data_IF_024052976552
#
_entry.id   IF_024052976552
#
_cell.length_a   1.000
_cell.length_b   1.000
_cell.length_c   1.000
_cell.angle_alpha   90.00
_cell.angle_beta   90.00
_cell.angle_gamma   90.00
#
_symmetry.space_group_name_H-M   'P 1'
#
loop_
_entity.id
_entity.type
_entity.pdbx_description
1 polymer ?
#
# COMPACT_ATOMS: atom_id res chain seq x y z
N UNK A 1 -33.05 4.67 -8.88
CA UNK A 1 -32.74 4.70 -7.57
C UNK A 1 -31.24 4.53 -7.95
N UNK A 2 -30.61 5.22 -7.65
CA UNK A 2 -29.29 5.37 -8.48
C UNK A 2 -28.49 4.45 -7.36
N UNK A 3 -27.49 3.48 -7.56
CA UNK A 3 -26.58 3.05 -6.53
C UNK A 3 -25.43 4.26 -6.28
N UNK A 4 -25.38 4.37 -5.31
CA UNK A 4 -24.32 5.38 -5.07
C UNK A 4 -23.30 4.34 -4.31
N UNK A 5 -22.46 3.84 -5.37
CA UNK A 5 -20.99 3.16 -5.28
C UNK A 5 -20.32 3.74 -4.55
N UNK A 6 -19.91 3.76 -3.42
CA UNK A 6 -18.68 4.25 -2.74
C UNK A 6 -17.29 3.66 -3.04
N UNK A 7 -16.66 4.65 -3.55
CA UNK A 7 -15.23 4.50 -4.48
C UNK A 7 -14.29 4.65 -3.71
N UNK A 8 -13.51 3.57 -3.19
CA UNK A 8 -12.51 3.58 -2.43
C UNK A 8 -11.08 3.45 -3.70
N UNK A 9 -10.36 4.49 -3.16
CA UNK A 9 -9.21 4.66 -4.11
C UNK A 9 -7.74 4.66 -3.26
N UNK A 10 -7.75 4.93 -2.14
CA UNK A 10 -6.64 4.01 -0.94
C UNK A 10 -5.34 5.83 -1.03
N UNK A 11 -4.10 4.94 -1.15
CA UNK A 11 -3.29 5.65 -0.88
C UNK A 11 -2.67 6.20 -2.31
N UNK A 12 -2.02 7.78 -2.34
CA UNK A 12 -1.62 8.21 -3.79
C UNK A 12 -0.27 7.28 -4.41
N UNK A 13 -0.60 7.91 -5.52
CA UNK A 13 0.91 6.84 -5.92
C UNK A 13 2.39 6.81 -4.79
N UNK A 14 2.93 8.59 -4.87
CA UNK A 14 3.76 8.95 -3.91
C UNK A 14 3.72 8.11 -2.48
N UNK A 15 2.29 7.86 -1.82
CA UNK A 15 2.37 6.99 -0.48
C UNK A 15 2.77 5.44 -0.99
N UNK A 16 2.45 5.28 -2.01
CA UNK A 16 2.15 3.95 -2.66
C UNK A 16 3.63 3.37 -2.69
N UNK A 17 4.67 4.60 -3.70
CA UNK A 17 5.93 4.14 -3.71
C UNK A 17 6.63 3.87 -2.16
N UNK A 18 6.23 5.02 -1.39
CA UNK A 18 6.91 5.38 -0.23
C UNK A 18 6.66 4.09 0.73
N UNK A 19 5.85 3.39 0.83
CA UNK A 19 5.93 2.38 1.79
C UNK A 19 6.14 0.74 0.86
N UNK A 20 6.46 1.13 0.02
CA UNK A 20 7.12 -0.13 -0.79
C UNK A 20 8.72 0.01 -1.31
N UNK A 21 9.08 1.18 -0.90
CA UNK A 21 10.52 1.89 -1.41
C UNK A 21 11.82 1.13 -0.65
N UNK A 22 11.89 0.77 0.58
CA UNK A 22 12.55 -0.08 1.26
C UNK A 22 12.63 -1.87 1.18
N UNK A 23 13.50 -2.06 0.23
CA UNK A 23 13.47 -3.48 -0.49
C UNK A 23 14.76 -4.12 0.44
N UNK A 24 14.53 -4.87 1.65
CA UNK A 24 15.75 -5.37 2.15
C UNK A 24 15.83 -7.00 1.20
N UNK A 25 17.33 -7.18 1.24
CA UNK A 25 17.74 -8.43 0.90
C UNK A 25 16.97 -9.48 1.67
N UNK A 26 16.09 -10.59 1.06
CA UNK A 26 15.77 -11.39 1.81
C UNK A 26 16.09 -12.51 1.28
N UNK A 27 15.91 -13.49 0.33
CA UNK A 27 17.08 -14.70 -0.17
C UNK A 27 17.68 -14.50 -1.09
N UNK A 28 18.69 -15.61 -2.03
CA UNK A 28 18.94 -16.09 -2.91
C UNK A 28 17.91 -17.02 -3.29
N UNK A 29 17.46 -17.41 -4.48
CA UNK A 29 16.85 -18.60 -5.07
C UNK A 29 17.95 -19.20 -6.00
N UNK A 30 18.07 -20.23 -6.23
CA UNK A 30 18.75 -21.58 -7.15
C UNK A 30 17.38 -21.64 -7.98
N UNK A 31 17.74 -21.13 -9.27
CA UNK A 31 16.59 -22.14 -10.36
C UNK A 31 17.77 -23.17 -10.79
N UNK A 32 17.25 -24.14 -11.15
CA UNK A 32 17.84 -25.61 -11.72
C UNK A 32 16.47 -25.73 -12.71
N UNK A 33 17.17 -25.63 -13.57
CA UNK A 33 16.69 -26.20 -15.42
C UNK A 33 17.16 -27.68 -15.48
N UNK A 34 15.93 -28.69 -15.62
CA UNK A 34 15.73 -29.64 -15.57
C UNK A 34 15.27 -30.10 -17.27
N UNK A 35 16.47 -30.40 -17.99
CA UNK A 35 16.56 -30.91 -19.60
C UNK A 35 15.49 -32.28 -19.27
N UNK A 36 15.00 -32.38 -20.62
CA UNK A 36 14.20 -33.44 -20.89
C UNK A 36 15.28 -34.66 -21.20
N UNK A 37 16.17 -35.17 -20.80
CA UNK A 37 17.72 -35.94 -20.95
C UNK A 37 17.91 -36.09 -19.18
N UNK A 38 17.49 -35.64 -18.56
CA UNK A 38 18.14 -35.39 -17.42
C UNK A 38 18.93 -34.97 -16.47
N UNK A 39 19.95 -33.81 -17.60
CA UNK A 39 21.29 -32.93 -17.50
C UNK A 39 20.03 -31.67 -16.54
N UNK A 40 20.97 -31.84 -15.52
CA UNK A 40 20.43 -30.72 -14.81
C UNK A 40 21.41 -29.03 -14.77
N UNK A 41 21.17 -27.92 -15.20
CA UNK A 41 21.57 -26.88 -14.86
C UNK A 41 21.41 -25.94 -14.05
N UNK A 42 22.49 -25.52 -13.42
CA UNK A 42 22.19 -24.66 -11.74
C UNK A 42 22.18 -23.10 -12.85
N UNK A 43 20.82 -22.38 -12.37
CA UNK A 43 21.31 -21.13 -13.38
C UNK A 43 21.30 -19.98 -12.12
N UNK A 44 22.30 -18.95 -12.67
CA UNK A 44 22.71 -17.81 -11.69
C UNK A 44 22.04 -17.50 -10.35
N UNK A 45 22.04 -17.54 -9.81
CA UNK A 45 21.48 -17.12 -7.84
C UNK A 45 21.22 -15.40 -8.25
N UNK A 46 19.83 -15.54 -8.25
CA UNK A 46 19.40 -14.32 -8.25
C UNK A 46 18.97 -13.39 -6.98
N UNK A 47 19.19 -12.61 -5.88
CA UNK A 47 18.96 -11.82 -5.09
C UNK A 47 17.47 -11.45 -5.07
N UNK A 48 16.80 -12.08 -4.48
CA UNK A 48 15.36 -11.35 -4.26
C UNK A 48 15.02 -10.62 -2.91
N UNK A 49 14.38 -9.36 -3.47
CA UNK A 49 14.34 -8.30 -2.35
C UNK A 49 12.97 -8.18 -1.82
N UNK A 50 12.63 -8.14 -0.42
CA UNK A 50 11.46 -8.02 -0.24
C UNK A 50 11.09 -6.42 0.46
N UNK A 51 9.51 -6.34 0.17
CA UNK A 51 9.67 -4.79 1.45
C UNK A 51 9.87 -5.14 2.80
N UNK A 52 10.86 -4.28 3.49
CA UNK A 52 11.08 -4.49 5.03
C UNK A 52 10.28 -3.78 5.51
N UNK A 53 8.89 -3.27 5.05
CA UNK A 53 8.07 -2.44 6.17
C UNK A 53 7.05 -3.64 5.86
N UNK A 54 6.54 -3.54 7.12
CA UNK A 54 5.82 -4.67 8.13
C UNK A 54 4.62 -3.33 7.57
N UNK A 55 3.42 -3.95 6.67
CA UNK A 55 1.87 -3.52 6.63
C UNK A 55 0.81 -4.22 7.65
N UNK A 56 0.72 -3.64 8.69
CA UNK A 56 -0.51 -4.56 9.57
C UNK A 56 -1.40 -3.47 9.90
N UNK A 57 -2.76 -4.55 10.23
CA UNK A 57 -4.03 -3.45 10.48
C UNK A 57 -3.76 -2.49 11.49
N UNK A 58 -4.26 -1.46 11.68
CA UNK A 58 -3.55 -0.31 12.70
C UNK A 58 -4.78 -0.57 14.05
N UNK A 59 -5.47 -1.28 13.49
CA UNK A 59 -7.07 -1.54 14.60
C UNK A 59 -8.43 -0.39 14.27
N UNK A 60 -7.85 0.44 13.10
CA UNK A 60 -8.95 1.57 13.17
C UNK A 60 -9.69 0.96 11.37
N UNK A 61 -10.76 1.50 11.31
CA UNK A 61 -11.73 1.17 10.12
C UNK A 61 -12.52 2.20 9.67
N UNK A 62 -12.66 2.19 8.38
CA UNK A 62 -13.59 2.99 7.73
C UNK A 62 -14.89 2.52 7.66
N UNK A 63 -15.92 3.02 8.43
CA UNK A 63 -17.06 2.80 8.51
C UNK A 63 -17.81 3.41 7.43
N UNK A 64 -17.99 2.84 6.47
CA UNK A 64 -19.25 3.58 5.35
C UNK A 64 -20.33 3.23 5.56
N UNK A 65 -21.59 3.63 4.52
CA UNK A 65 -22.96 3.50 4.43
C UNK A 65 -22.73 1.40 4.17
N UNK A 66 -22.09 0.98 3.62
CA UNK A 66 -22.07 -0.28 2.97
C UNK A 66 -21.16 -1.22 2.86
N UNK A 67 -19.84 -0.41 4.22
CA UNK A 67 -18.48 -1.65 3.89
C UNK A 67 -18.04 -1.56 5.03
N UNK A 68 -17.34 -1.60 5.79
CA UNK A 68 -15.97 -1.80 6.49
C UNK A 68 -14.89 -2.19 6.22
N UNK A 69 -14.00 -1.09 6.30
CA UNK A 69 -12.88 -1.41 5.80
C UNK A 69 -11.74 -1.01 6.61
N UNK A 70 -10.62 -1.81 7.29
CA UNK A 70 -9.89 -2.09 7.83
C UNK A 70 -8.50 -0.56 6.96
N UNK A 71 -7.94 0.38 7.97
CA UNK A 71 -6.84 0.94 7.53
C UNK A 71 -5.49 0.69 8.31
N UNK A 72 -4.78 0.31 7.65
CA UNK A 72 -3.60 0.04 7.69
C UNK A 72 -2.43 0.74 8.61
N UNK A 73 -1.30 0.38 8.92
CA UNK A 73 -0.06 0.63 9.65
C UNK A 73 1.29 0.20 8.96
N UNK A 74 2.32 1.19 8.82
CA UNK A 74 3.03 0.67 8.13
C UNK A 74 4.42 0.69 9.14
N UNK A 75 5.59 -0.08 9.25
CA UNK A 75 6.48 -0.08 10.58
C UNK A 75 7.81 -0.31 9.51
N UNK A 76 8.06 0.56 9.50
CA UNK A 76 9.94 0.82 8.83
C UNK A 76 10.55 0.01 9.56
N UNK A 77 11.93 0.10 9.20
CA UNK A 77 13.05 -0.59 9.48
C UNK A 77 13.65 -0.21 10.74
N UNK A 78 13.73 1.51 10.49
CA UNK A 78 13.83 2.28 11.85
C UNK A 78 13.18 2.96 12.48
N UNK A 79 12.26 2.11 12.73
CA UNK A 79 11.15 2.09 13.58
C UNK A 79 10.32 2.75 13.86
N UNK A 80 10.32 4.04 12.50
CA UNK A 80 9.34 4.81 12.00
C UNK A 80 7.56 3.90 11.93
N UNK A 81 6.58 4.92 11.95
CA UNK A 81 5.49 3.83 11.91
C UNK A 81 4.90 5.15 11.08
N UNK A 82 3.79 4.68 9.96
CA UNK A 82 2.90 5.24 9.47
C UNK A 82 1.31 4.68 9.15
N UNK A 83 0.39 5.79 9.60
CA UNK A 83 -0.68 5.01 9.66
C UNK A 83 -2.02 5.69 8.31
N UNK A 84 -2.50 4.68 8.50
CA UNK A 84 -3.82 5.57 6.86
C UNK A 84 -4.66 6.06 7.63
N UNK A 85 -4.88 7.21 7.27
CA UNK A 85 -6.06 8.03 7.83
C UNK A 85 -6.45 8.36 6.51
N UNK A 86 -8.30 8.06 6.79
CA UNK A 86 -9.23 8.77 5.35
C UNK A 86 -9.22 10.47 4.94
N UNK A 87 -9.15 10.43 3.91
CA UNK A 87 -9.51 11.89 3.48
C UNK A 87 -10.50 11.83 2.53
N UNK A 88 -11.47 12.68 3.05
CA UNK A 88 -13.08 12.05 2.25
C UNK A 88 -13.38 13.22 1.70
N UNK A 89 -13.40 13.13 -0.06
CA UNK A 89 -13.87 13.99 -0.76
C UNK A 89 -15.40 14.27 -0.74
N UNK A 90 -16.20 14.81 -0.65
CA UNK A 90 -17.74 15.20 -1.08
C UNK A 90 -17.91 14.99 -2.51
N UNK A 91 -18.36 14.55 -3.49
CA UNK A 91 -18.75 14.65 -4.69
C UNK A 91 -20.59 14.50 -5.11
N UNK A 92 -21.07 15.00 -5.83
CA UNK A 92 -21.96 15.24 -6.03
C UNK A 92 -23.06 13.62 -6.82
N UNK A 93 -22.02 13.10 -6.64
CA UNK A 93 -22.43 11.38 -7.03
C UNK A 93 -22.24 10.44 -5.86
N UNK A 94 -21.83 10.97 -4.83
CA UNK A 94 -21.84 9.68 -3.78
C UNK A 94 -20.13 10.37 -3.38
N UNK A 95 -19.95 10.05 -1.33
CA UNK A 95 -18.61 10.17 -1.13
C UNK A 95 -17.46 9.38 -1.75
N UNK A 96 -16.24 9.72 -2.47
CA UNK A 96 -15.28 8.83 -2.71
C UNK A 96 -14.20 9.15 -1.50
N UNK A 97 -13.81 7.88 -1.49
CA UNK A 97 -12.83 7.63 0.00
C UNK A 97 -11.35 7.70 -0.60
N UNK A 98 -11.00 8.71 -0.35
CA UNK A 98 -9.06 8.80 -0.48
C UNK A 98 -8.46 8.27 0.76
N UNK A 99 -7.17 7.99 0.64
CA UNK A 99 -6.60 7.53 1.94
C UNK A 99 -5.03 8.09 1.78
N UNK A 100 -4.39 8.55 3.07
CA UNK A 100 -3.63 9.37 3.04
C UNK A 100 -2.51 8.62 4.75
N UNK A 101 -1.24 8.96 4.31
CA UNK A 101 -0.32 8.95 5.76
C UNK A 101 -0.41 10.13 6.64
N UNK A 102 -0.38 9.53 7.74
CA UNK A 102 -0.14 10.51 9.22
C UNK A 102 0.99 9.87 9.92
N UNK A 103 2.20 10.37 10.15
CA UNK A 103 3.36 10.63 11.49
C UNK A 103 2.40 9.48 12.65
N UNK A 104 3.07 9.43 13.80
CA UNK A 104 3.32 8.45 14.94
C UNK A 104 2.67 9.86 15.83
N UNK A 105 2.17 10.80 15.63
CA UNK A 105 1.85 11.52 16.58
C UNK A 105 1.10 12.26 15.43
N UNK A 106 0.66 11.63 14.64
CA UNK A 106 -0.74 11.88 13.69
C UNK A 106 -0.90 12.80 13.26
N UNK A 107 0.62 13.67 12.55
CA UNK A 107 0.60 14.61 11.44
C UNK A 107 0.33 13.90 10.27
N UNK A 108 -0.25 14.79 9.42
CA UNK A 108 -0.34 14.26 7.57
C UNK A 108 1.47 14.44 7.29
N UNK A 109 1.46 13.21 6.44
CA UNK A 109 2.91 13.38 5.32
C UNK A 109 2.21 14.13 4.56
N UNK A 110 2.55 15.37 3.95
CA UNK A 110 1.84 16.19 3.02
C UNK A 110 1.93 15.84 1.36
N UNK A 111 2.95 15.01 1.03
CA UNK A 111 2.96 14.12 -0.40
C UNK A 111 2.47 12.88 -0.43
N UNK A 112 1.70 12.50 0.09
CA UNK A 112 0.73 11.59 1.19
C UNK A 112 -0.64 12.07 0.38
N UNK A 113 -1.12 13.31 0.93
CA UNK A 113 -2.23 13.79 0.19
C UNK A 113 -2.68 14.16 -1.08
N UNK A 114 -3.99 13.65 -1.35
CA UNK A 114 -4.63 14.16 -2.32
C UNK A 114 -4.63 15.45 -2.93
N UNK A 115 -4.35 15.53 -3.80
CA UNK A 115 -4.58 17.26 -4.50
C UNK A 115 -6.31 17.10 -4.92
N UNK A 116 -6.63 18.17 -4.78
CA UNK A 116 -8.28 18.57 -5.52
C UNK A 116 -8.00 18.11 -7.48
N UNK A 117 -6.74 17.87 -7.86
CA UNK A 117 -6.58 17.41 -9.38
C UNK A 117 -6.59 16.32 -9.61
N UNK A 118 -5.99 15.45 -7.88
CA UNK A 118 -5.53 13.99 -8.37
C UNK A 118 -7.09 13.20 -7.98
N UNK A 119 -7.75 13.86 -7.14
CA UNK A 119 -9.62 13.88 -6.45
C UNK A 119 -9.99 13.59 -7.62
N UNK A 120 -10.01 14.56 -8.65
CA UNK A 120 -11.07 14.75 -9.99
C UNK A 120 -10.94 14.44 -10.96
N UNK A 121 -9.56 13.78 -11.10
CA UNK A 121 -9.04 12.92 -12.42
C UNK A 121 -9.51 11.58 -12.79
#
# INVERSE_FOLDING_TARGET
>A
MDIHNERFVGLNKWALDFVKSDSAFFRFEARTHIYPKGQQERLNILPIYNSSIKKEESGTFYHGMWNKRPLYKYIFPDGRMYFEKLQEAIWSSGPVLFTALVDESGRWVPESLWTEEGIKA
#
